data_IF_527683780377
#
_entry.id   IF_527683780377
#
_cell.length_a   1.000
_cell.length_b   1.000
_cell.length_c   1.000
_cell.angle_alpha   90.00
_cell.angle_beta   90.00
_cell.angle_gamma   90.00
#
_symmetry.space_group_name_H-M   'P 1'
#
loop_
_entity.id
_entity.type
_entity.pdbx_description
1 polymer ?
#
# COMPACT_ATOMS: atom_id res chain seq x y z
N UNK A 1 16.10 -2.22 8.99
CA UNK A 1 17.63 -1.87 9.27
C UNK A 1 16.92 -0.44 10.21
N UNK A 2 16.26 0.48 9.99
CA UNK A 2 15.60 1.79 10.20
C UNK A 2 15.23 1.58 11.90
N UNK A 3 14.78 0.59 12.62
CA UNK A 3 14.34 0.40 13.54
C UNK A 3 12.81 0.02 13.51
N UNK A 4 12.15 -0.28 12.50
CA UNK A 4 10.67 0.19 12.29
C UNK A 4 9.54 -0.75 13.09
N UNK A 5 8.94 0.09 13.49
CA UNK A 5 7.54 -1.28 14.53
C UNK A 5 7.12 -1.56 13.76
N UNK A 6 6.67 -1.21 12.90
CA UNK A 6 6.03 -1.68 11.75
C UNK A 6 5.97 -3.13 11.24
N UNK A 7 7.83 -3.15 10.58
CA UNK A 7 7.91 -4.13 9.85
C UNK A 7 8.42 -5.53 11.10
N UNK A 8 8.53 -5.07 12.36
CA UNK A 8 9.08 -5.99 13.45
C UNK A 8 7.25 -6.57 13.60
N UNK A 9 6.68 -5.76 14.01
CA UNK A 9 5.11 -6.96 14.28
C UNK A 9 5.02 -7.39 12.99
N UNK A 10 5.03 -6.95 11.67
CA UNK A 10 4.88 -7.13 10.76
C UNK A 10 5.54 -8.88 10.67
N UNK A 11 6.75 -8.92 10.90
CA UNK A 11 7.48 -10.05 11.10
C UNK A 11 7.19 -11.40 12.05
N UNK A 12 7.06 -10.49 13.35
CA UNK A 12 6.31 -11.70 14.33
C UNK A 12 4.88 -12.42 13.85
N UNK A 13 4.00 -11.57 13.20
CA UNK A 13 2.26 -11.85 12.61
C UNK A 13 2.29 -12.53 11.27
N UNK A 14 3.55 -13.09 10.84
CA UNK A 14 3.77 -13.01 9.52
C UNK A 14 2.69 -14.60 9.06
N UNK A 15 2.39 -14.38 7.48
CA UNK A 15 1.17 -15.43 7.20
C UNK A 15 2.25 -15.87 5.84
N UNK A 16 2.08 -16.97 5.27
CA UNK A 16 2.33 -17.80 4.02
C UNK A 16 1.87 -16.79 2.61
N UNK A 17 2.57 -16.60 1.89
CA UNK A 17 1.89 -15.59 0.62
C UNK A 17 2.91 -15.58 -0.68
N UNK A 18 3.67 -16.53 -0.75
CA UNK A 18 4.38 -16.92 -1.90
C UNK A 18 5.31 -15.66 -2.67
N UNK A 19 5.81 -15.19 -1.58
CA UNK A 19 7.43 -14.25 -1.87
C UNK A 19 6.84 -12.80 -1.38
N UNK A 20 5.28 -12.63 -1.46
CA UNK A 20 5.19 -11.45 -0.36
C UNK A 20 5.17 -11.59 1.15
N UNK A 21 4.85 -10.33 1.75
CA UNK A 21 5.62 -10.30 2.99
C UNK A 21 3.29 -10.10 3.39
N UNK A 22 3.02 -11.47 3.74
CA UNK A 22 1.26 -10.73 4.59
C UNK A 22 1.69 -11.17 6.12
N UNK A 23 0.66 -10.83 6.97
CA UNK A 23 0.16 -10.83 8.37
C UNK A 23 -0.76 -11.18 8.88
N UNK A 24 -0.87 -11.94 10.18
CA UNK A 24 -2.14 -12.02 10.47
C UNK A 24 -2.61 -10.27 11.25
N UNK A 25 -4.09 -9.84 10.68
CA UNK A 25 -4.24 -8.51 10.98
C UNK A 25 -4.66 -8.12 12.39
N UNK A 26 -5.10 -9.22 13.02
CA UNK A 26 -5.38 -9.00 14.25
C UNK A 26 -4.27 -9.09 15.44
N UNK A 27 -3.59 -10.19 15.12
CA UNK A 27 -2.07 -10.26 15.61
C UNK A 27 -1.30 -9.03 15.64
N UNK A 28 -1.15 -8.35 14.43
CA UNK A 28 -0.32 -7.47 14.11
C UNK A 28 -0.68 -6.19 14.69
N UNK A 29 -2.27 -5.73 14.36
CA UNK A 29 -2.64 -4.56 14.90
C UNK A 29 -2.62 -4.45 16.66
N UNK A 30 -2.89 -5.87 17.22
CA UNK A 30 -2.31 -5.88 18.95
C UNK A 30 -1.11 -5.71 19.22
N UNK A 31 -0.48 -6.48 18.53
CA UNK A 31 1.03 -6.47 18.43
C UNK A 31 1.85 -5.02 18.41
N UNK A 32 1.55 -4.17 17.88
CA UNK A 32 1.47 -2.39 17.34
C UNK A 32 1.14 -1.68 18.49
N UNK A 33 -0.26 -1.77 19.11
CA UNK A 33 -0.82 -0.77 20.06
C UNK A 33 0.06 -1.84 21.47
N UNK A 34 0.52 -3.00 21.58
CA UNK A 34 0.90 -3.67 22.66
C UNK A 34 2.38 -2.94 23.09
N UNK A 35 3.33 -2.95 21.73
CA UNK A 35 4.24 -2.21 21.92
C UNK A 35 4.61 -0.54 22.29
N UNK A 36 3.09 0.46 21.91
CA UNK A 36 3.10 1.68 22.20
C UNK A 36 2.61 1.63 23.78
N UNK A 37 1.96 0.74 24.12
CA UNK A 37 1.33 0.64 25.24
C UNK A 37 2.26 0.63 26.63
N UNK A 38 3.01 0.06 26.40
CA UNK A 38 4.29 -0.12 27.12
C UNK A 38 5.88 0.65 27.14
N UNK A 39 5.38 1.34 26.54
CA UNK A 39 6.42 2.62 26.15
C UNK A 39 6.20 3.62 27.07
N UNK A 40 7.10 4.01 28.14
CA UNK A 40 6.71 5.50 29.03
C UNK A 40 6.52 5.96 28.73
N UNK A 41 6.98 6.89 27.39
CA UNK A 41 7.26 7.67 26.82
C UNK A 41 5.90 8.22 25.87
N UNK A 42 5.32 7.08 25.71
CA UNK A 42 4.11 7.54 24.83
C UNK A 42 2.75 7.53 26.03
N UNK A 43 1.72 8.31 25.76
CA UNK A 43 0.36 8.82 25.96
C UNK A 43 -0.58 8.63 25.41
N UNK A 44 -1.33 7.26 25.04
CA UNK A 44 -2.65 7.17 24.25
C UNK A 44 -3.68 7.71 24.67
N UNK A 45 -4.34 8.50 23.96
CA UNK A 45 -5.42 9.21 24.41
C UNK A 45 -6.74 9.10 23.20
N UNK A 46 -7.52 8.40 23.43
CA UNK A 46 -9.00 7.98 22.71
C UNK A 46 -9.87 9.12 22.50
N UNK A 47 -9.82 9.94 21.59
CA UNK A 47 -10.32 11.30 21.40
C UNK A 47 -9.88 11.46 20.31
N UNK A 48 -11.33 12.58 19.31
CA UNK A 48 -11.38 12.72 18.11
C UNK A 48 -10.72 14.13 17.99
N UNK A 49 -9.67 14.58 17.63
CA UNK A 49 -8.87 16.38 17.63
C UNK A 49 -9.74 17.17 16.50
N UNK A 50 -11.04 17.86 16.98
CA UNK A 50 -11.50 18.41 16.13
C UNK A 50 -11.10 19.53 15.65
N UNK A 51 -10.64 19.85 14.33
CA UNK A 51 -10.41 20.92 14.19
C UNK A 51 -8.71 21.04 13.76
N UNK A 52 -8.35 22.00 13.81
CA UNK A 52 -6.30 22.30 14.11
C UNK A 52 -5.81 21.56 15.46
N UNK A 53 -4.50 21.00 15.81
CA UNK A 53 -4.27 20.30 16.89
C UNK A 53 -4.14 21.59 18.07
N UNK A 54 -4.30 21.69 19.44
CA UNK A 54 -3.76 22.54 20.01
C UNK A 54 -2.55 23.61 19.94
N UNK A 55 -2.57 25.11 20.22
CA UNK A 55 -1.92 25.52 19.47
C UNK A 55 -0.51 25.77 20.45
N UNK A 56 -0.31 25.35 21.75
CA UNK A 56 0.67 25.06 22.52
C UNK A 56 1.66 23.96 22.54
N UNK A 57 0.91 22.76 21.01
CA UNK A 57 1.85 21.81 20.78
C UNK A 57 3.12 22.33 19.87
N UNK A 58 4.08 22.28 20.14
CA UNK A 58 4.91 22.45 18.85
C UNK A 58 5.29 21.54 17.80
N UNK A 59 5.56 20.32 18.11
CA UNK A 59 5.92 19.29 17.27
C UNK A 59 5.01 18.67 16.70
N UNK A 60 3.80 18.76 16.21
CA UNK A 60 3.05 17.81 16.12
C UNK A 60 2.86 17.42 14.06
N UNK A 61 2.08 15.72 14.38
CA UNK A 61 2.35 15.29 13.75
C UNK A 61 0.66 14.67 13.25
N UNK A 62 0.26 14.79 11.97
CA UNK A 62 -1.16 14.68 11.52
C UNK A 62 -1.05 13.23 10.93
N UNK A 63 -1.86 12.04 11.25
CA UNK A 63 -1.52 11.11 10.86
C UNK A 63 -2.88 10.02 10.38
N UNK A 64 -3.53 10.82 9.97
CA UNK A 64 -5.29 10.41 9.96
C UNK A 64 -5.73 9.54 8.67
N UNK A 65 -4.71 9.29 8.00
CA UNK A 65 -4.70 8.16 6.51
C UNK A 65 -6.03 9.32 6.14
N UNK A 66 -6.73 8.23 5.12
CA UNK A 66 -7.13 8.59 4.16
C UNK A 66 -9.04 9.08 4.85
N UNK A 67 -9.49 8.57 5.61
CA UNK A 67 -10.67 8.64 6.37
C UNK A 67 -10.19 10.23 7.77
N UNK A 68 -9.58 11.00 7.16
CA UNK A 68 -9.43 12.50 8.02
C UNK A 68 -10.67 12.87 7.61
N UNK A 69 -10.83 13.11 9.48
CA UNK A 69 -12.20 13.86 10.07
C UNK A 69 -12.91 14.97 9.68
N UNK A 70 -14.47 15.05 8.89
CA UNK A 70 -14.65 16.51 8.57
C UNK A 70 -13.70 17.89 9.55
N UNK A 71 -14.07 17.96 9.97
CA UNK A 71 -13.47 19.03 11.21
C UNK A 71 -12.31 19.24 10.95
N UNK A 72 -11.18 18.38 10.90
CA UNK A 72 -9.89 18.49 10.47
C UNK A 72 -9.34 18.92 9.08
N UNK A 73 -10.24 18.19 8.39
CA UNK A 73 -10.16 18.24 6.83
C UNK A 73 -10.22 19.97 6.64
N UNK A 74 -11.45 20.37 6.76
CA UNK A 74 -12.08 21.80 7.14
C UNK A 74 -10.75 22.52 7.56
N UNK A 75 -10.06 22.61 8.36
CA UNK A 75 -9.31 23.54 9.18
C UNK A 75 -8.04 23.64 8.31
N UNK A 76 -7.45 22.62 8.05
CA UNK A 76 -6.63 22.11 7.25
C UNK A 76 -6.81 22.90 5.47
N UNK A 77 -7.76 22.47 5.05
CA UNK A 77 -8.33 23.63 3.94
C UNK A 77 -8.36 25.11 3.67
N UNK A 78 -8.81 25.50 5.11
CA UNK A 78 -8.76 26.79 5.82
C UNK A 78 -7.48 27.55 5.91
N UNK A 79 -6.85 26.59 6.65
CA UNK A 79 -4.76 27.00 6.98
C UNK A 79 -3.98 27.16 5.60
N UNK A 80 -4.63 26.61 4.48
CA UNK A 80 -3.65 26.11 3.08
C UNK A 80 -4.14 27.17 2.01
N UNK A 81 -5.21 27.51 2.20
CA UNK A 81 -6.59 28.24 0.95
C UNK A 81 -6.44 27.21 -0.02
N UNK A 82 -5.82 25.80 0.11
CA UNK A 82 -6.43 24.89 -0.98
C UNK A 82 -7.36 23.67 -0.86
N UNK A 83 -7.93 23.10 -1.79
CA UNK A 83 -8.58 22.35 -2.02
C UNK A 83 -8.35 21.22 -1.90
N UNK A 84 -8.76 19.78 -0.67
CA UNK A 84 -8.29 18.62 -0.59
C UNK A 84 -8.30 18.03 -1.90
N UNK A 85 -7.11 17.25 -2.63
CA UNK A 85 -7.42 16.13 -3.56
C UNK A 85 -8.00 15.04 -3.15
N UNK A 86 -8.29 14.44 -3.93
CA UNK A 86 -8.98 13.29 -3.52
C UNK A 86 -8.70 11.96 -4.79
N UNK A 87 -8.56 10.35 -4.76
CA UNK A 87 -8.68 9.57 -5.56
C UNK A 87 -9.40 8.49 -4.84
N UNK A 88 -9.96 7.39 -5.76
CA UNK A 88 -10.20 6.06 -5.49
C UNK A 88 -9.77 5.01 -5.35
N UNK A 89 -9.87 4.18 -4.38
CA UNK A 89 -9.03 3.45 -4.38
C UNK A 89 -10.17 1.98 -4.52
N UNK A 90 -9.96 0.85 -4.76
CA UNK A 90 -10.69 0.04 -4.81
C UNK A 90 -10.57 -1.35 -4.13
N UNK A 91 -11.60 -2.30 -3.29
CA UNK A 91 -11.47 -3.51 -2.45
C UNK A 91 -11.63 -4.81 -3.57
N UNK A 92 -10.83 -5.51 -3.38
CA UNK A 92 -11.32 -6.42 -3.76
C UNK A 92 -12.01 -7.66 -2.65
N UNK A 93 -12.93 -8.68 -3.02
CA UNK A 93 -13.84 -9.55 -2.87
C UNK A 93 -13.02 -10.59 -1.27
N UNK A 94 -13.12 -11.09 -0.57
CA UNK A 94 -13.34 -12.00 -0.04
C UNK A 94 -14.09 -13.46 0.46
N UNK A 95 -13.52 -14.54 -0.25
CA UNK A 95 -14.06 -15.45 -0.29
C UNK A 95 -13.98 -16.43 0.71
N UNK A 96 -14.87 -17.47 1.50
CA UNK A 96 -14.90 -18.56 2.60
C UNK A 96 -14.39 -19.85 2.01
N UNK A 97 -13.60 -20.37 2.63
CA UNK A 97 -12.07 -21.11 1.64
C UNK A 97 -13.15 -22.80 1.45
N UNK A 98 -14.21 -22.83 2.60
CA UNK A 98 -15.13 -24.10 2.13
C UNK A 98 -16.06 -24.35 1.51
N UNK A 99 -16.16 -23.18 0.91
CA UNK A 99 -17.45 -22.78 -0.36
C UNK A 99 -16.38 -22.86 -1.92
N UNK A 100 -15.28 -23.15 -1.68
CA UNK A 100 -14.18 -23.11 -2.37
C UNK A 100 -13.84 -24.73 -3.22
N UNK A 101 -14.35 -24.99 -4.49
CA UNK A 101 -14.59 -26.47 -5.53
C UNK A 101 -12.70 -26.63 -5.70
N UNK A 102 -12.14 -27.26 -4.58
CA UNK A 102 -10.69 -27.93 -4.97
C UNK A 102 -11.02 -29.23 -6.15
N UNK A 103 -11.92 -29.61 -6.23
CA UNK A 103 -12.32 -30.35 -7.46
C UNK A 103 -11.40 -29.87 -9.16
N UNK A 104 -11.47 -28.78 -8.65
CA UNK A 104 -11.08 -27.53 -9.55
C UNK A 104 -9.70 -26.70 -9.36
N UNK A 105 -9.74 -26.15 -8.34
CA UNK A 105 -8.75 -25.32 -7.67
C UNK A 105 -7.76 -26.14 -7.14
N UNK A 106 -6.67 -25.40 -6.74
CA UNK A 106 -5.29 -25.82 -6.03
C UNK A 106 -4.67 -24.93 -5.98
N UNK A 107 -4.02 -25.55 -4.60
CA UNK A 107 -2.73 -24.55 -4.13
C UNK A 107 -1.28 -24.77 -4.74
N UNK A 108 -0.95 -23.57 -5.37
CA UNK A 108 0.12 -23.34 -5.72
C UNK A 108 0.54 -21.53 -5.90
N UNK A 109 2.25 -21.51 -5.59
CA UNK A 109 2.79 -20.13 -5.90
C UNK A 109 3.36 -19.93 -7.03
N UNK A 110 3.86 -19.40 -7.79
CA UNK A 110 4.31 -19.32 -9.02
C UNK A 110 5.68 -19.88 -8.92
N UNK A 111 5.67 -20.61 -10.21
CA UNK A 111 7.45 -21.52 -10.12
C UNK A 111 7.27 -21.95 -9.04
N UNK A 112 6.47 -22.99 -7.98
CA UNK A 112 6.69 -23.61 -7.19
C UNK A 112 7.74 -22.73 -6.25
N UNK A 113 7.54 -21.14 -6.26
CA UNK A 113 8.68 -20.62 -4.97
C UNK A 113 7.79 -20.44 -3.58
N UNK A 114 9.59 -21.01 -2.35
CA UNK A 114 8.70 -21.17 -1.45
C UNK A 114 8.41 -19.43 -0.79
N UNK A 115 7.42 -18.84 -0.56
CA UNK A 115 7.40 -17.53 0.69
C UNK A 115 8.26 -17.44 1.74
N UNK A 116 8.29 -16.90 2.25
CA UNK A 116 8.73 -16.34 3.80
C UNK A 116 7.67 -16.52 4.31
N UNK A 117 7.67 -18.31 5.16
CA UNK A 117 7.32 -19.13 6.07
C UNK A 117 6.14 -20.06 5.38
N UNK A 118 6.06 -20.02 3.89
CA UNK A 118 5.38 -20.75 2.72
C UNK A 118 6.04 -22.05 2.36
N UNK A 119 5.81 -22.68 1.83
CA UNK A 119 6.32 -24.60 1.38
C UNK A 119 6.42 -24.50 -0.19
N UNK A 120 5.52 -23.04 -0.62
CA UNK A 120 5.44 -22.76 -2.06
C UNK A 120 3.69 -23.29 -2.70
N UNK A 121 2.71 -23.32 -1.21
CA UNK A 121 1.78 -23.79 -1.71
C UNK A 121 0.23 -22.46 -0.97
N UNK A 122 1.24 -21.41 -1.29
CA UNK A 122 0.22 -20.44 -0.56
C UNK A 122 -0.66 -19.36 -1.11
N UNK A 123 -1.38 -19.83 -2.40
CA UNK A 123 -2.11 -19.20 -3.06
C UNK A 123 -2.99 -20.51 -3.82
N UNK A 124 -4.31 -20.31 -3.51
CA UNK A 124 -5.14 -20.95 -4.25
C UNK A 124 -5.51 -20.52 -5.71
N UNK A 125 -5.37 -21.28 -6.93
CA UNK A 125 -5.78 -21.09 -7.93
C UNK A 125 -6.97 -21.78 -8.60
N UNK A 126 -7.63 -20.75 -9.03
CA UNK A 126 -8.84 -20.72 -9.66
C UNK A 126 -8.74 -20.78 -11.46
N UNK A 127 -8.59 -21.81 -11.64
CA UNK A 127 -8.29 -21.77 -13.51
C UNK A 127 -9.58 -22.01 -14.76
N UNK A 128 -9.45 -20.73 -15.25
CA UNK A 128 -10.30 -20.80 -16.84
C UNK A 128 -9.62 -20.71 -17.92
N UNK A 129 -10.64 -21.71 -18.55
CA UNK A 129 -10.01 -22.06 -20.13
C UNK A 129 -10.46 -20.71 -21.11
N UNK A 130 -10.06 -20.59 -22.09
CA UNK A 130 -10.11 -19.63 -23.51
C UNK A 130 -11.33 -19.02 -22.59
N UNK A 131 -12.72 -20.04 -23.57
CA UNK A 131 -14.03 -19.54 -23.65
C UNK A 131 -14.58 -19.27 -22.37
N UNK A 132 -14.40 -19.59 -21.41
CA UNK A 132 -14.54 -19.39 -19.96
C UNK A 132 -14.21 -18.14 -19.54
N UNK A 133 -12.78 -17.34 -19.97
CA UNK A 133 -12.22 -16.28 -19.48
C UNK A 133 -12.79 -15.07 -20.47
N UNK A 134 -12.98 -15.27 -22.04
CA UNK A 134 -13.98 -14.59 -22.59
C UNK A 134 -14.91 -14.21 -22.22
N UNK A 135 -15.64 -15.16 -21.60
CA UNK A 135 -17.55 -15.16 -20.99
C UNK A 135 -17.24 -14.49 -20.14
N UNK A 136 -16.36 -14.60 -18.93
CA UNK A 136 -16.04 -13.93 -17.57
C UNK A 136 -15.66 -12.23 -18.07
N UNK A 137 -14.53 -11.72 -19.09
CA UNK A 137 -13.98 -10.45 -19.94
C UNK A 137 -15.55 -9.86 -19.99
N UNK A 138 -16.65 -10.58 -20.79
CA UNK A 138 -17.66 -10.06 -21.15
C UNK A 138 -18.28 -9.66 -20.27
N UNK A 139 -18.21 -10.74 -19.08
CA UNK A 139 -19.57 -10.60 -18.45
C UNK A 139 -18.84 -9.28 -17.04
N UNK A 140 -17.88 -9.04 -17.00
CA UNK A 140 -17.26 -7.92 -16.93
C UNK A 140 -17.81 -6.26 -16.74
N UNK A 141 -17.30 -6.41 -18.27
CA UNK A 141 -17.69 -4.88 -19.08
C UNK A 141 -19.33 -4.96 -18.78
N UNK A 142 -20.47 -6.15 -19.29
CA UNK A 142 -21.45 -5.82 -18.99
C UNK A 142 -22.21 -5.41 -17.70
N UNK A 143 -21.40 -5.97 -16.78
CA UNK A 143 -21.89 -5.45 -15.53
C UNK A 143 -22.21 -4.31 -14.80
N UNK A 144 -23.32 -4.23 -14.15
CA UNK A 144 -24.32 -3.18 -13.73
C UNK A 144 -22.69 -2.19 -12.78
N UNK A 145 -22.63 -1.36 -12.91
CA UNK A 145 -21.54 -0.63 -11.97
C UNK A 145 -22.10 0.52 -11.16
N UNK A 146 -21.43 0.67 -9.75
CA UNK A 146 -21.78 1.74 -8.87
C UNK A 146 -21.79 3.14 -9.33
N UNK A 147 -23.05 3.99 -9.58
CA UNK A 147 -22.43 5.23 -10.40
C UNK A 147 -22.15 6.20 -9.42
N UNK A 148 -21.31 7.01 -9.98
CA UNK A 148 -20.32 7.67 -9.24
C UNK A 148 -21.64 8.93 -8.90
N UNK A 149 -21.75 9.60 -7.60
CA UNK A 149 -22.40 11.04 -7.66
C UNK A 149 -21.50 11.97 -8.43
N UNK A 150 -22.31 13.02 -9.00
CA UNK A 150 -21.43 13.78 -10.12
C UNK A 150 -20.26 14.52 -9.77
N UNK A 151 -20.38 15.06 -8.49
CA UNK A 151 -18.89 15.24 -7.93
C UNK A 151 -18.02 14.37 -7.77
N UNK A 152 -17.95 13.21 -8.28
CA UNK A 152 -17.07 12.01 -7.99
C UNK A 152 -16.50 11.35 -9.65
N UNK A 153 -17.14 11.96 -10.25
CA UNK A 153 -17.09 11.82 -12.09
C UNK A 153 -15.54 11.77 -12.27
N UNK A 154 -15.23 13.30 -12.03
CA UNK A 154 -14.16 13.54 -12.60
C UNK A 154 -12.81 13.38 -11.42
N UNK A 155 -13.22 12.70 -10.42
CA UNK A 155 -12.05 12.00 -9.29
C UNK A 155 -11.45 11.06 -9.85
N UNK A 156 -9.79 10.96 -10.35
CA UNK A 156 -8.94 10.21 -11.02
C UNK A 156 -9.06 8.74 -9.96
N UNK A 157 -9.03 7.41 -11.03
CA UNK A 157 -9.00 6.37 -9.51
C UNK A 157 -7.31 6.25 -9.50
N UNK A 158 -6.68 5.40 -8.65
CA UNK A 158 -5.85 5.29 -8.44
C UNK A 158 -5.31 3.62 -9.59
N UNK A 159 -4.32 4.43 -10.65
CA UNK A 159 -3.33 3.58 -11.79
C UNK A 159 -2.98 2.03 -11.33
N UNK A 160 -2.35 2.22 -9.80
CA UNK A 160 -1.88 1.02 -9.27
C UNK A 160 -3.03 -0.22 -8.46
N UNK A 161 -4.21 0.49 -8.60
CA UNK A 161 -5.69 -0.15 -7.98
C UNK A 161 -6.77 -0.26 -8.54
N UNK A 162 -6.81 -0.20 -10.13
CA UNK A 162 -7.65 -0.05 -11.08
C UNK A 162 -8.93 -0.88 -10.42
N UNK A 163 -9.84 -1.01 -10.94
CA UNK A 163 -11.07 -1.70 -10.76
C UNK A 163 -10.92 -2.87 -11.81
N UNK A 164 -10.99 -4.12 -11.65
CA UNK A 164 -10.90 -5.41 -12.78
C UNK A 164 -12.14 -4.94 -13.99
N UNK A 165 -12.79 -4.95 -13.89
CA UNK A 165 -13.71 -4.22 -15.39
C UNK A 165 -13.26 -2.83 -15.91
N UNK A 166 -12.41 -2.41 -15.22
CA UNK A 166 -12.23 -0.65 -15.86
C UNK A 166 -10.66 -1.60 -16.78
N UNK A 167 -9.88 -2.57 -16.22
CA UNK A 167 -8.95 -2.72 -16.58
C UNK A 167 -8.70 -4.09 -17.58
N UNK A 168 -10.23 -4.60 -17.87
CA UNK A 168 -10.89 -5.31 -18.57
C UNK A 168 -11.30 -4.87 -20.09
N UNK A 169 -11.69 -3.29 -20.04
CA UNK A 169 -12.08 -2.27 -20.70
C UNK A 169 -10.88 -1.70 -21.47
N UNK A 170 -9.71 -1.94 -21.21
CA UNK A 170 -8.69 -1.75 -21.77
C UNK A 170 -8.05 -2.56 -23.28
N UNK A 171 -8.54 -3.75 -22.74
CA UNK A 171 -8.35 -4.89 -24.08
C UNK A 171 -8.51 -5.99 -23.38
N UNK A 172 -8.71 -7.33 -24.61
CA UNK A 172 -9.49 -8.80 -23.82
C UNK A 172 -8.19 -8.88 -23.37
N UNK A 173 -6.76 -8.88 -23.57
CA UNK A 173 -6.01 -9.47 -22.90
C UNK A 173 -5.28 -8.74 -21.78
N UNK A 174 -5.98 -7.72 -21.45
CA UNK A 174 -5.53 -7.29 -20.47
C UNK A 174 -5.61 -7.10 -18.46
N UNK A 175 -6.33 -8.05 -18.43
CA UNK A 175 -6.35 -9.36 -17.29
C UNK A 175 -5.41 -10.26 -16.96
N UNK A 176 -5.40 -10.85 -18.16
CA UNK A 176 -4.38 -12.23 -18.59
C UNK A 176 -2.67 -11.49 -18.50
N UNK A 177 -2.35 -10.24 -18.99
CA UNK A 177 -1.42 -9.41 -18.57
C UNK A 177 -1.42 -9.52 -16.73
N UNK A 178 -2.35 -8.88 -16.36
CA UNK A 178 -2.03 -8.51 -15.01
C UNK A 178 -2.48 -9.74 -14.37
N UNK A 179 -3.98 -9.38 -13.24
CA UNK A 179 -4.50 -10.14 -12.38
C UNK A 179 -4.22 -11.44 -12.66
N UNK A 180 -4.96 -12.06 -13.99
CA UNK A 180 -5.34 -13.20 -14.31
C UNK A 180 -4.11 -14.02 -15.07
N UNK A 181 -2.68 -13.27 -14.90
CA UNK A 181 -1.94 -14.03 -15.54
C UNK A 181 -1.52 -15.34 -15.12
N UNK A 182 -1.30 -16.30 -16.17
CA UNK A 182 -1.18 -17.74 -15.67
C UNK A 182 0.60 -18.59 -15.83
N UNK A 183 1.03 -17.15 -15.70
CA UNK A 183 2.59 -17.84 -16.07
C UNK A 183 3.31 -17.65 -14.44
N UNK A 184 4.27 -19.07 -14.62
CA UNK A 184 4.60 -20.12 -13.44
C UNK A 184 3.62 -20.86 -12.61
N UNK A 185 2.76 -21.21 -13.31
CA UNK A 185 1.55 -22.09 -12.96
C UNK A 185 1.14 -22.96 -13.61
N UNK A 186 1.24 -24.10 -13.21
CA UNK A 186 0.60 -25.80 -14.04
C UNK A 186 -0.22 -26.60 -13.23
N UNK A 187 -1.55 -26.45 -13.94
CA UNK A 187 -2.58 -27.45 -13.68
C UNK A 187 -2.03 -28.48 -13.29
N UNK A 188 -2.20 -29.13 -11.74
CA UNK A 188 -1.67 -30.81 -11.53
C UNK A 188 -2.87 -31.70 -12.37
N UNK A 189 -4.35 -31.15 -12.66
CA UNK A 189 -5.23 -32.28 -13.14
C UNK A 189 -5.12 -32.50 -14.70
N UNK A 190 -4.50 -31.35 -15.73
CA UNK A 190 -4.06 -31.40 -16.74
C UNK A 190 -2.87 -31.49 -16.86
N UNK A 191 -2.14 -30.82 -16.37
CA UNK A 191 -0.56 -30.54 -16.61
C UNK A 191 0.12 -29.73 -17.78
N UNK A 192 -0.87 -29.15 -17.90
CA UNK A 192 -0.72 -27.75 -18.66
C UNK A 192 -1.00 -26.55 -17.99
N UNK A 193 -0.19 -25.44 -18.80
CA UNK A 193 -0.83 -24.04 -18.00
C UNK A 193 -2.16 -23.57 -18.34
N UNK A 194 -2.55 -23.03 -17.40
CA UNK A 194 -4.18 -22.90 -17.94
C UNK A 194 -4.25 -20.97 -18.86
N UNK A 195 -5.17 -20.84 -19.54
CA UNK A 195 -5.65 -19.98 -20.45
C UNK A 195 -5.40 -18.53 -19.64
N UNK A 196 -5.78 -18.77 -18.51
CA UNK A 196 -6.09 -17.59 -17.56
C UNK A 196 -6.11 -18.08 -15.94
N UNK A 197 -6.47 -17.10 -14.87
CA UNK A 197 -5.97 -18.11 -13.61
C UNK A 197 -6.75 -16.74 -12.58
N UNK A 198 -7.71 -16.86 -11.67
CA UNK A 198 -7.73 -16.24 -10.81
C UNK A 198 -6.93 -17.09 -9.13
N UNK A 199 -5.93 -16.33 -8.78
CA UNK A 199 -5.56 -16.42 -7.63
C UNK A 199 -6.07 -15.90 -5.91
N UNK A 200 -6.18 -16.48 -5.05
CA UNK A 200 -6.62 -16.34 -3.73
C UNK A 200 -5.62 -16.33 -2.96
N UNK A 201 -5.66 -15.26 -1.90
CA UNK A 201 -4.69 -15.54 -0.60
C UNK A 201 -5.15 -15.30 0.53
N UNK A 202 -4.48 -16.59 1.23
CA UNK A 202 -5.09 -16.51 2.64
C UNK A 202 -5.26 -15.09 3.30
N UNK A 203 -5.79 -14.75 3.96
CA UNK A 203 -6.88 -13.25 4.51
C UNK A 203 -6.89 -13.19 6.17
N UNK A 204 -6.63 -14.12 6.90
CA UNK A 204 -6.60 -14.50 7.87
C UNK A 204 -5.84 -15.36 8.83
N UNK A 205 -5.31 -15.62 10.04
CA UNK A 205 -4.48 -16.46 10.30
C UNK A 205 -4.78 -18.65 10.48
N UNK A 206 -6.36 -18.29 10.86
CA UNK A 206 -6.79 -19.42 10.50
C UNK A 206 -7.31 -20.25 9.29
N UNK A 207 -7.14 -19.17 8.16
CA UNK A 207 -7.12 -19.64 7.26
C UNK A 207 -8.47 -20.12 6.44
N UNK A 208 -9.69 -19.61 7.35
CA UNK A 208 -10.86 -19.79 6.34
C UNK A 208 -11.56 -18.73 5.76
N UNK A 209 -10.96 -17.61 5.38
CA UNK A 209 -11.11 -16.21 4.34
C UNK A 209 -10.13 -16.26 3.11
N UNK A 210 -10.37 -15.86 2.35
CA UNK A 210 -10.03 -16.15 1.04
C UNK A 210 -9.74 -14.50 0.11
N UNK A 211 -8.93 -13.55 0.07
CA UNK A 211 -8.52 -12.73 -1.09
C UNK A 211 -8.47 -12.97 -2.36
N UNK A 212 -9.61 -12.10 -3.13
CA UNK A 212 -9.24 -11.87 -4.75
C UNK A 212 -8.20 -11.61 -4.89
N UNK A 213 -7.03 -12.14 -5.34
CA UNK A 213 -5.82 -11.38 -5.83
C UNK A 213 -6.05 -10.29 -6.53
N UNK A 214 -5.56 -9.13 -7.00
CA UNK A 214 -6.22 -8.18 -8.18
C UNK A 214 -7.61 -7.76 -8.84
N UNK A 215 -8.56 -8.32 -7.94
CA UNK A 215 -9.94 -8.39 -8.09
C UNK A 215 -10.32 -7.32 -7.81
N UNK A 216 -10.28 -5.87 -7.21
CA UNK A 216 -10.38 -4.67 -6.92
C UNK A 216 -11.79 -4.60 -8.22
N UNK A 217 -13.13 -3.85 -7.53
CA UNK A 217 -13.66 -3.58 -8.52
C UNK A 217 -15.12 -2.52 -7.63
N UNK A 218 -15.93 -1.95 -8.94
CA UNK A 218 -17.02 -1.23 -8.58
C UNK A 218 -18.48 -1.47 -8.95
N UNK A 219 -18.12 -2.77 -9.56
CA UNK A 219 -19.66 -3.47 -9.66
C UNK A 219 -20.56 -3.53 -8.59
N UNK A 220 -21.81 -3.24 -8.78
CA UNK A 220 -22.72 -3.70 -7.56
C UNK A 220 -22.86 -5.09 -7.19
N UNK A 221 -22.62 -5.35 -5.73
CA UNK A 221 -22.85 -6.59 -5.24
C UNK A 221 -23.33 -7.85 -5.77
N UNK A 222 -24.80 -6.92 -6.02
CA UNK A 222 -25.37 -8.72 -7.23
C UNK A 222 -24.90 -9.20 -8.11
N UNK A 223 -24.23 -7.75 -9.41
CA UNK A 223 -23.16 -8.41 -10.02
C UNK A 223 -21.72 -9.02 -10.18
N UNK A 224 -20.92 -8.46 -8.91
CA UNK A 224 -19.90 -9.00 -8.17
C UNK A 224 -20.34 -10.70 -7.80
N UNK A 225 -21.53 -10.83 -7.11
CA UNK A 225 -22.12 -12.11 -6.99
C UNK A 225 -21.93 -12.86 -8.18
N UNK A 226 -23.19 -12.85 -9.09
CA UNK A 226 -23.44 -13.29 -10.58
C UNK A 226 -21.74 -13.10 -11.39
N UNK A 227 -20.76 -12.62 -11.02
CA UNK A 227 -19.88 -13.17 -12.55
C UNK A 227 -18.71 -13.31 -11.50
N UNK A 228 -18.41 -13.51 -10.40
CA UNK A 228 -17.00 -14.01 -9.94
C UNK A 228 -17.53 -15.65 -9.37
N UNK A 229 -18.98 -15.80 -9.40
CA UNK A 229 -19.39 -17.29 -9.53
C UNK A 229 -19.43 -18.18 -10.93
N UNK A 230 -19.17 -17.50 -12.15
CA UNK A 230 -18.87 -17.74 -13.27
C UNK A 230 -17.38 -18.66 -13.25
N UNK A 231 -16.76 -18.19 -12.30
CA UNK A 231 -15.69 -18.61 -12.12
C UNK A 231 -15.52 -20.43 -11.84
N UNK A 232 -14.67 -21.21 -12.54
CA UNK A 232 -15.23 -22.97 -12.17
C UNK A 232 -15.14 -23.39 -10.61
N UNK A 233 -13.75 -22.84 -10.16
CA UNK A 233 -13.65 -23.19 -8.74
C UNK A 233 -14.59 -22.36 -7.86
N UNK A 234 -15.15 -21.58 -8.79
CA UNK A 234 -16.16 -20.58 -7.60
C UNK A 234 -17.13 -20.33 -7.65
N UNK A 235 -17.96 -21.16 -8.32
CA UNK A 235 -19.85 -21.50 -8.69
C UNK A 235 -20.27 -21.35 -7.46
N UNK A 236 -19.76 -22.15 -6.59
CA UNK A 236 -20.62 -22.04 -4.74
C UNK A 236 -19.75 -21.18 -3.66
N UNK A 237 -18.98 -20.16 -4.35
CA UNK A 237 -18.95 -19.49 -3.38
C UNK A 237 -19.40 -18.65 -2.70
N UNK A 238 -19.45 -18.42 -1.37
CA UNK A 238 -19.62 -17.25 -0.24
C UNK A 238 -18.55 -16.34 0.23
N UNK A 239 -19.22 -14.80 -0.48
CA UNK A 239 -18.50 -14.01 0.12
C UNK A 239 -18.30 -13.44 1.86
N UNK A 240 -17.49 -13.33 2.51
CA UNK A 240 -17.55 -12.48 3.88
C UNK A 240 -17.47 -11.69 3.36
N UNK A 241 -17.12 -10.55 2.03
CA UNK A 241 -17.16 -9.19 2.04
C UNK A 241 -16.81 -9.40 0.54
N UNK A 242 -17.60 -8.20 0.04
CA UNK A 242 -17.72 -8.05 -1.05
C UNK A 242 -16.38 -6.83 -2.05
N UNK A 243 -16.31 -6.46 -2.82
CA UNK A 243 -15.32 -5.47 -3.21
C UNK A 243 -16.34 -4.18 -3.13
N UNK A 244 -15.86 -2.87 -3.29
CA UNK A 244 -16.02 -1.82 -3.48
C UNK A 244 -14.71 -0.65 -3.51
N UNK A 245 -15.61 0.72 -3.98
CA UNK A 245 -14.62 1.86 -3.95
C UNK A 245 -14.53 2.72 -2.72
N UNK A 246 -13.66 2.84 -2.52
CA UNK A 246 -12.91 4.02 -1.17
C UNK A 246 -12.29 5.33 -1.65
N UNK A 247 -13.15 6.68 -1.38
CA UNK A 247 -12.68 7.81 -1.53
C UNK A 247 -11.71 8.06 -0.24
N UNK A 248 -10.32 8.63 -1.14
CA UNK A 248 -9.03 8.63 -0.18
C UNK A 248 -8.79 10.18 -0.09
N UNK A 249 -8.94 10.67 0.54
CA UNK A 249 -8.68 12.25 0.29
C UNK A 249 -7.05 12.23 1.13
N UNK A 250 -6.28 13.36 0.23
CA UNK A 250 -4.31 13.77 0.31
C UNK A 250 -4.24 15.21 0.37
N UNK A 251 -3.50 15.62 0.28
CA UNK A 251 -2.71 16.79 0.48
C UNK A 251 -1.96 16.78 -1.08
N UNK A 252 -1.98 18.13 -1.50
CA UNK A 252 -1.01 18.22 -2.29
C UNK A 252 0.25 18.67 -2.09
N UNK A 253 0.74 17.55 -1.64
CA UNK A 253 2.11 18.19 -0.55
C UNK A 253 3.02 18.52 -1.48
N UNK A 254 3.64 18.59 -2.33
CA UNK A 254 4.65 19.15 -3.63
C UNK A 254 4.83 20.03 -3.25
N UNK A 255 3.69 21.21 -3.41
CA UNK A 255 2.93 22.04 -2.59
C UNK A 255 3.23 22.82 -1.47
N UNK A 256 2.37 22.06 -0.75
CA UNK A 256 2.20 22.59 0.97
C UNK A 256 3.09 22.19 1.83
N UNK A 257 3.74 20.94 1.56
CA UNK A 257 4.67 20.29 2.14
C UNK A 257 6.40 21.05 1.96
N UNK A 258 7.18 20.86 2.95
CA UNK A 258 8.27 21.51 2.72
C UNK A 258 9.20 20.11 2.86
N UNK A 259 10.71 19.60 2.86
CA UNK A 259 11.27 18.84 2.77
C UNK A 259 11.40 17.75 3.48
N UNK A 260 10.69 18.47 4.99
CA UNK A 260 10.94 17.83 6.13
C UNK A 260 9.64 17.64 6.74
N UNK A 261 8.55 17.49 5.59
CA UNK A 261 7.05 17.07 5.88
C UNK A 261 6.51 18.22 6.41
N UNK A 262 7.11 19.40 7.06
CA UNK A 262 6.51 20.39 7.71
C UNK A 262 4.84 21.08 6.35
N UNK A 263 3.90 21.68 6.85
CA UNK A 263 3.02 22.37 6.42
C UNK A 263 3.75 23.66 6.06
N UNK A 264 3.78 24.42 5.00
CA UNK A 264 4.49 25.83 4.57
C UNK A 264 3.82 26.84 5.32
N UNK A 265 2.27 26.53 5.64
CA UNK A 265 2.14 27.55 6.21
C UNK A 265 1.36 27.65 8.20
N UNK A 266 2.08 26.21 8.49
CA UNK A 266 1.61 26.46 9.79
C UNK A 266 3.43 25.00 10.50
N UNK A 267 4.24 25.80 10.40
CA UNK A 267 5.47 24.73 10.25
C UNK A 267 5.57 24.14 11.55
N UNK A 268 4.90 23.72 12.35
CA UNK A 268 4.48 23.42 13.38
C UNK A 268 3.80 22.12 13.29
N UNK A 269 3.25 21.57 12.55
CA UNK A 269 2.39 20.78 11.96
C UNK A 269 3.61 20.30 10.80
N UNK A 270 3.61 18.91 10.74
CA UNK A 270 4.09 17.19 10.09
C UNK A 270 2.73 16.63 9.49
N UNK A 271 2.86 16.22 8.24
CA UNK A 271 2.18 15.29 8.06
C UNK A 271 2.70 13.95 7.53
N UNK A 272 1.92 12.65 7.49
CA UNK A 272 2.72 11.48 7.48
C UNK A 272 1.48 10.46 7.29
N UNK A 273 2.28 9.28 6.53
CA UNK A 273 0.93 8.27 6.22
C UNK A 273 0.31 8.78 5.17
N UNK A 274 -0.67 8.11 4.61
CA UNK A 274 -1.20 7.98 2.99
C UNK A 274 -1.73 9.59 2.94
N UNK A 275 -2.43 10.68 3.60
CA UNK A 275 -2.94 11.73 3.80
C UNK A 275 -1.92 12.86 3.11
N UNK A 276 -0.57 12.28 3.27
CA UNK A 276 0.68 13.44 2.36
C UNK A 276 1.21 12.53 0.29
N UNK A 277 0.27 11.79 0.18
CA UNK A 277 0.12 11.21 -1.04
C UNK A 277 1.28 10.07 -1.05
N UNK A 278 1.68 9.12 -0.23
CA UNK A 278 2.19 8.27 -0.60
C UNK A 278 0.87 6.84 -0.22
N UNK A 279 0.90 5.93 -0.84
CA UNK A 279 -0.16 4.70 -0.90
C UNK A 279 0.04 3.24 -0.46
N UNK A 280 -0.41 2.43 0.39
CA UNK A 280 0.35 1.53 0.84
C UNK A 280 0.95 2.11 2.69
N UNK A 281 0.63 0.35 2.96
CA UNK A 281 0.80 0.35 4.52
C UNK A 281 2.58 0.93 4.85
N UNK A 282 3.08 0.50 4.44
CA UNK A 282 4.87 0.20 4.37
C UNK A 282 5.11 2.12 3.74
N UNK A 283 4.98 2.16 2.98
CA UNK A 283 5.32 3.44 2.47
C UNK A 283 4.44 4.82 3.59
N UNK A 284 3.17 4.18 3.67
CA UNK A 284 2.51 5.42 5.34
C UNK A 284 3.82 5.08 6.66
N UNK A 285 3.74 4.14 7.01
CA UNK A 285 4.87 3.82 8.04
C UNK A 285 6.26 4.66 7.77
N UNK A 286 7.11 4.00 6.46
CA UNK A 286 8.00 4.54 6.05
C UNK A 286 7.97 6.42 5.97
N UNK A 287 6.78 6.82 5.97
CA UNK A 287 6.96 8.37 5.98
C UNK A 287 6.95 8.99 7.61
N UNK A 288 6.09 8.05 8.24
CA UNK A 288 5.74 8.31 9.85
C UNK A 288 7.17 7.92 10.33
N UNK A 289 8.11 6.97 9.91
CA UNK A 289 9.10 7.26 10.65
C UNK A 289 9.84 8.09 10.24
N UNK A 290 10.14 8.96 9.14
CA UNK A 290 10.61 10.45 8.94
C UNK A 290 10.19 11.24 9.32
N UNK A 291 8.83 11.52 9.90
CA UNK A 291 8.16 12.73 10.61
C UNK A 291 8.19 12.66 11.92
N UNK A 292 8.87 11.32 12.69
CA UNK A 292 8.91 11.29 13.95
C UNK A 292 10.27 11.40 13.70
N UNK A 293 11.36 11.21 12.99
CA UNK A 293 12.86 11.07 12.83
C UNK A 293 13.43 12.90 13.07
N UNK A 294 12.30 13.30 12.15
CA UNK A 294 12.61 14.85 11.82
C UNK A 294 11.88 15.77 12.87
N UNK A 295 11.05 15.72 13.45
CA UNK A 295 10.17 16.18 15.26
C UNK A 295 11.14 16.05 15.85
N UNK A 296 11.66 14.67 16.04
CA UNK A 296 12.34 14.49 17.17
C UNK A 296 13.81 15.27 16.56
N UNK A 297 14.38 15.46 15.91
CA UNK A 297 15.69 16.34 15.78
C UNK A 297 15.24 17.88 16.15
N UNK A 298 14.24 18.09 15.45
CA UNK A 298 13.65 19.80 16.12
C UNK A 298 13.33 19.93 17.15
N UNK A 299 13.05 19.08 17.45
CA UNK A 299 12.99 19.02 19.28
C UNK A 299 14.47 19.19 20.21
N UNK A 300 15.35 18.31 19.39
CA UNK A 300 16.87 18.37 19.90
C UNK A 300 17.37 19.54 19.52
N UNK A 301 16.90 20.77 18.61
CA UNK A 301 17.77 21.43 17.90
C UNK A 301 18.64 20.90 17.07
N UNK A 302 18.82 20.02 16.87
CA UNK A 302 19.59 18.97 15.85
C UNK A 302 19.09 18.87 14.51
N UNK A 303 20.10 18.84 13.34
CA UNK A 303 19.75 18.47 11.98
C UNK A 303 19.64 17.44 11.73
N UNK A 304 18.87 16.62 10.79
CA UNK A 304 18.99 15.62 10.44
C UNK A 304 18.83 15.31 9.19
N UNK A 305 19.93 15.14 7.92
CA UNK A 305 19.38 15.61 6.82
C UNK A 305 18.72 14.39 6.29
N UNK A 306 17.94 14.37 5.13
CA UNK A 306 16.81 13.74 4.68
C UNK A 306 17.88 12.36 3.63
N UNK A 307 17.17 10.91 3.86
CA UNK A 307 17.71 10.22 3.43
C UNK A 307 18.06 10.50 1.76
N UNK A 308 18.96 9.55 1.38
CA UNK A 308 19.09 9.60 -0.34
C UNK A 308 18.66 9.22 -0.73
N UNK A 309 18.03 10.13 -2.23
CA UNK A 309 17.07 10.10 -3.25
C UNK A 309 17.42 8.69 -3.84
N UNK A 310 18.02 8.14 -4.06
CA UNK A 310 18.86 6.70 -4.18
C UNK A 310 17.96 4.97 -3.32
N UNK A 311 17.72 6.04 -2.32
CA UNK A 311 17.05 4.77 -1.47
C UNK A 311 15.45 4.99 -1.39
N UNK A 312 14.45 3.62 -0.89
CA UNK A 312 13.29 3.83 -1.22
C UNK A 312 12.38 4.65 0.09
N UNK A 313 13.07 5.30 1.09
CA UNK A 313 13.00 6.23 1.73
C UNK A 313 12.85 7.72 1.20
N UNK A 314 14.14 7.70 0.78
CA UNK A 314 14.18 8.96 0.19
C UNK A 314 13.66 9.74 -1.17
N UNK A 315 13.42 8.50 -1.97
CA UNK A 315 12.65 8.16 -3.44
C UNK A 315 11.17 8.45 -2.90
N UNK A 316 10.82 8.17 -2.22
CA UNK A 316 8.92 8.42 -1.49
C UNK A 316 9.21 10.13 -0.62
N UNK A 317 9.95 10.47 0.17
CA UNK A 317 10.13 11.45 0.50
C UNK A 317 10.25 12.49 -0.33
N UNK A 318 11.03 12.34 -1.47
CA UNK A 318 11.50 13.03 -2.63
C UNK A 318 10.21 13.52 -3.74
N UNK A 319 9.28 12.65 -3.91
CA UNK A 319 8.17 12.39 -4.93
C UNK A 319 6.81 13.56 -4.21
N UNK A 320 6.54 13.04 -2.64
CA UNK A 320 5.67 13.82 -1.96
C UNK A 320 6.24 15.48 -1.92
N UNK A 321 7.22 15.98 -2.06
CA UNK A 321 7.85 16.99 -1.39
C UNK A 321 8.80 17.49 -2.43
N UNK A 322 9.06 17.49 -3.59
CA UNK A 322 9.81 18.07 -4.44
C UNK A 322 10.17 17.71 -6.09
N UNK A 323 9.95 15.89 -6.12
CA UNK A 323 10.02 15.59 -6.73
C UNK A 323 8.93 15.43 -8.09
N UNK A 324 7.73 15.27 -7.72
CA UNK A 324 6.21 15.73 -8.61
C UNK A 324 5.84 17.07 -8.97
N UNK A 325 5.63 17.21 -10.25
CA UNK A 325 4.91 18.17 -10.56
C UNK A 325 3.39 18.36 -9.39
N UNK A 326 3.62 19.37 -8.82
CA UNK A 326 2.03 20.13 -8.40
C UNK A 326 0.76 19.83 -8.70
N UNK A 327 0.78 20.43 -9.96
CA UNK A 327 -0.22 20.49 -11.10
C UNK A 327 -0.93 19.04 -11.66
N UNK A 328 -0.46 18.17 -11.57
CA UNK A 328 -0.33 16.59 -11.64
C UNK A 328 -0.31 15.95 -10.30
N UNK A 329 -0.20 16.07 -9.46
CA UNK A 329 0.03 15.25 -8.24
C UNK A 329 -1.00 13.95 -7.72
N UNK A 330 -0.02 12.54 -8.20
CA UNK A 330 -0.91 11.61 -7.77
C UNK A 330 -0.37 10.75 -6.58
N UNK A 331 -1.39 10.00 -5.56
CA UNK A 331 -0.49 9.43 -4.37
C UNK A 331 0.33 8.39 -5.60
N UNK A 332 1.04 7.86 -4.73
CA UNK A 332 2.03 6.98 -5.58
C UNK A 332 2.90 5.88 -4.34
N UNK A 333 2.95 4.32 -4.33
CA UNK A 333 3.67 3.21 -3.72
C UNK A 333 5.44 3.51 -4.47
N UNK A 334 5.89 2.77 -3.74
CA UNK A 334 6.96 2.34 -3.81
C UNK A 334 7.25 1.97 -5.40
N UNK A 335 8.03 2.49 -6.37
CA UNK A 335 8.58 1.72 -7.43
C UNK A 335 9.93 2.01 -7.89
N UNK A 336 10.42 1.46 -8.71
CA UNK A 336 11.76 1.76 -9.32
C UNK A 336 12.23 2.68 -10.09
N UNK A 337 10.65 3.57 -10.82
CA UNK A 337 10.35 4.30 -11.63
C UNK A 337 10.74 6.27 -10.63
N UNK A 338 10.81 5.52 -9.40
CA UNK A 338 11.19 6.70 -8.57
C UNK A 338 12.72 7.04 -7.99
N UNK A 339 13.29 6.22 -8.57
CA UNK A 339 14.65 5.39 -8.09
C UNK A 339 15.77 6.64 -9.47
N UNK A 340 16.49 7.24 -8.59
CA UNK A 340 17.63 7.81 -9.74
C UNK A 340 18.24 6.45 -10.74
N UNK A 341 18.35 7.19 -11.87
CA UNK A 341 19.15 5.97 -12.59
C UNK A 341 20.77 5.74 -12.38
N UNK A 342 20.65 3.98 -12.68
CA UNK A 342 22.28 3.44 -12.16
C UNK A 342 23.12 4.78 -13.33
N UNK A 343 24.30 4.77 -12.75
CA UNK A 343 26.04 5.27 -13.33
C UNK A 343 26.71 4.80 -12.88
N UNK A 344 28.39 4.08 -14.09
CA UNK A 344 27.53 4.17 -15.70
C UNK A 344 25.84 3.38 -16.20
N UNK A 345 25.71 3.47 -16.98
CA UNK A 345 24.30 1.93 -17.44
C UNK A 345 24.88 0.88 -17.48
N UNK A 346 23.89 -0.46 -16.66
CA UNK A 346 24.45 -1.28 -16.85
C UNK A 346 24.25 -2.64 -17.76
N UNK A 347 23.47 -1.31 -18.83
CA UNK A 347 23.18 -2.49 -20.13
C UNK A 347 22.48 -3.38 -20.29
N UNK A 348 22.77 -4.59 -20.27
CA UNK A 348 21.89 -5.72 -20.28
C UNK A 348 21.78 -6.49 -18.98
N UNK A 349 22.20 -5.72 -17.78
CA UNK A 349 22.35 -6.50 -16.57
C UNK A 349 20.94 -6.35 -16.38
N UNK A 350 20.39 -7.15 -14.92
CA UNK A 350 19.13 -6.50 -14.10
C UNK A 350 19.37 -5.54 -13.42
N UNK A 351 18.30 -4.29 -13.91
CA UNK A 351 18.85 -3.19 -12.86
C UNK A 351 17.86 -3.49 -11.63
N UNK A 352 17.07 -4.00 -10.98
CA UNK A 352 17.01 -3.81 -10.13
C UNK A 352 17.14 -4.27 -8.62
N UNK A 353 17.94 -5.60 -8.93
CA UNK A 353 19.14 -6.28 -7.68
C UNK A 353 20.38 -4.96 -7.81
N UNK A 354 20.60 -4.58 -8.53
CA UNK A 354 21.79 -3.63 -8.91
C UNK A 354 21.24 -2.17 -8.07
N UNK A 355 20.29 -1.87 -8.37
CA UNK A 355 19.54 0.06 -7.43
C UNK A 355 18.89 -1.25 -5.94
N UNK A 356 18.55 -1.98 -5.86
CA UNK A 356 18.30 -2.34 -4.47
C UNK A 356 19.59 -2.41 -3.59
N UNK A 357 20.47 -3.21 -4.07
CA UNK A 357 22.07 -2.94 -3.90
C UNK A 357 22.59 -1.50 -2.91
N UNK A 358 22.69 -1.01 -4.30
CA UNK A 358 23.19 0.97 -3.88
C UNK A 358 21.81 1.12 -3.02
N UNK A 359 20.47 1.06 -3.08
CA UNK A 359 19.57 1.59 -2.05
C UNK A 359 19.79 0.98 -0.77
N UNK A 360 20.28 0.35 -0.40
CA UNK A 360 20.67 -0.78 0.80
C UNK A 360 21.96 -0.19 1.21
N UNK A 361 23.07 -0.07 0.66
CA UNK A 361 24.19 0.69 1.11
C UNK A 361 23.75 2.07 0.95
N UNK A 362 23.19 2.85 0.65
CA UNK A 362 23.26 4.23 0.59
C UNK A 362 22.07 4.65 1.88
N UNK A 363 21.50 3.89 2.36
CA UNK A 363 20.55 4.28 3.18
C UNK A 363 21.27 3.64 4.80
N UNK A 364 22.36 2.22 4.70
CA UNK A 364 23.44 1.96 5.99
C UNK A 364 23.76 3.34 6.20
N UNK A 365 24.74 4.03 5.08
CA UNK A 365 25.58 5.15 5.38
C UNK A 365 24.76 6.53 6.08
N UNK A 366 23.59 6.65 5.55
CA UNK A 366 22.63 7.97 6.23
C UNK A 366 22.68 7.60 7.49
N UNK A 367 22.36 6.60 7.65
CA UNK A 367 21.83 5.92 9.39
C UNK A 367 23.19 5.78 10.35
N UNK A 368 24.34 5.73 9.51
CA UNK A 368 25.66 5.63 10.31
C UNK A 368 25.60 7.05 10.83
N UNK A 369 25.75 7.96 9.51
CA UNK A 369 25.88 9.29 9.56
C UNK A 369 24.86 9.81 11.02
N UNK A 370 23.67 10.08 10.58
CA UNK A 370 22.81 10.19 12.22
C UNK A 370 23.52 9.99 13.34
N UNK A 371 23.98 8.92 13.75
CA UNK A 371 24.28 8.08 14.79
C UNK A 371 25.54 8.90 15.34
N UNK A 372 26.33 9.09 14.06
CA UNK A 372 27.53 9.85 14.59
C UNK A 372 27.20 11.41 14.99
N UNK A 373 26.59 12.05 14.61
CA UNK A 373 25.99 13.18 15.28
C UNK A 373 25.64 13.58 16.47
N UNK A 374 24.55 12.58 16.63
CA UNK A 374 24.20 12.68 17.65
C UNK A 374 24.93 11.90 19.08
N UNK A 375 25.88 11.15 18.87
CA UNK A 375 27.26 10.91 19.82
C UNK A 375 28.06 12.41 19.56
N UNK A 376 28.29 13.02 19.04
CA UNK A 376 29.23 14.34 19.04
C UNK A 376 28.26 15.25 19.71
N UNK A 377 26.77 15.43 19.51
CA UNK A 377 26.19 16.42 20.34
C UNK A 377 26.13 16.01 21.94
N UNK A 378 25.91 14.73 22.21
CA UNK A 378 26.08 14.30 23.14
C UNK A 378 26.93 14.63 24.27
N UNK A 379 28.13 14.32 23.18
CA UNK A 379 29.14 14.41 24.01
C UNK A 379 29.94 16.41 24.35
N UNK A 380 29.42 17.04 23.43
CA UNK A 380 29.41 18.56 23.82
C UNK A 380 28.21 19.11 24.79
N UNK A 381 27.12 18.68 25.03
CA UNK A 381 26.44 18.64 25.87
C UNK A 381 26.81 18.26 27.50
N UNK A 382 27.76 17.49 27.34
CA UNK A 382 27.53 16.41 28.89
C UNK A 382 29.28 17.69 29.16
N UNK A 383 30.04 18.18 28.42
CA UNK A 383 31.01 19.11 28.73
C UNK A 383 30.80 20.76 28.99
#
# INVERSE_FOLDING_TARGET
RCGSLVMAAADRTKLPAGGALAVDRVGFSEAVEAALAADPLVEIRREEIAGLPPAEWDEVIVATGPLTSPALAAAIAETTGAEALAFFDAIAPIVHRDTIDFEIAWFQSRYDKGGPGGDGADYINCPLDRAQYEAFVAALLAGEKTEFRDWEKTTPYFEGCLPVEIMAARGPDTLRWGPMKPVGLRDPKTGHRPYAVVQLRQDNALGTLYNMVGFQTKLRHGEQTRIFRTIPGLRRAEFARLGGLHRNTFLNSPRLLDPRLRLKAMRRLRFAGQITGVEGYVESAAIGLLAGRFAAAARNRAEMPPPPATSALGALLRHITSGADSSSFQPMNVNFGLFPPLMPDPGKADRKPLLSGRALDDIAAWLRSARRDRAAIDRIVAT
#
